data_IF_954981326367
#
_entry.id   IF_954981326367
#
_cell.length_a   1.000
_cell.length_b   1.000
_cell.length_c   1.000
_cell.angle_alpha   90.00
_cell.angle_beta   90.00
_cell.angle_gamma   90.00
#
_symmetry.space_group_name_H-M   'P 1'
#
loop_
_entity.id
_entity.type
_entity.pdbx_description
1 polymer ?
#
# COMPACT_ATOMS: atom_id res chain seq x y z
N UNK A 1 -15.33 19.63 -41.76
CA UNK A 1 -14.16 19.73 -43.09
C UNK A 1 -13.64 19.97 -41.95
N UNK A 2 -12.19 18.20 -42.08
CA UNK A 2 -10.85 18.37 -42.00
C UNK A 2 -9.85 19.52 -42.52
N UNK A 3 -9.59 20.41 -42.55
CA UNK A 3 -8.35 21.09 -42.80
C UNK A 3 -7.29 20.70 -42.91
N UNK A 4 -6.54 19.08 -43.41
CA UNK A 4 -5.74 18.99 -43.50
C UNK A 4 -4.29 19.79 -43.73
N UNK A 5 -3.42 20.68 -43.02
CA UNK A 5 -2.79 21.51 -43.47
C UNK A 5 -1.37 20.43 -43.12
N UNK A 6 -0.82 20.15 -44.57
CA UNK A 6 1.08 19.36 -44.51
C UNK A 6 2.25 19.63 -43.30
N UNK A 7 1.68 20.79 -42.90
CA UNK A 7 2.84 21.34 -42.09
C UNK A 7 2.46 21.58 -40.42
N UNK A 8 1.11 20.81 -40.36
CA UNK A 8 0.74 20.33 -39.23
C UNK A 8 1.42 19.39 -37.79
N UNK A 9 1.41 18.41 -38.80
CA UNK A 9 2.46 17.45 -37.83
C UNK A 9 3.89 18.12 -37.40
N UNK A 10 4.80 19.15 -38.61
CA UNK A 10 5.96 19.69 -38.46
C UNK A 10 6.08 20.48 -37.05
N UNK A 11 5.00 21.61 -37.18
CA UNK A 11 4.58 22.27 -36.00
C UNK A 11 4.40 22.03 -34.92
N UNK A 12 3.65 20.74 -35.06
CA UNK A 12 3.21 19.91 -33.70
C UNK A 12 4.32 19.47 -33.02
N UNK A 13 5.56 18.92 -33.65
CA UNK A 13 6.61 18.34 -33.57
C UNK A 13 7.42 19.36 -32.89
N UNK A 14 8.02 20.32 -33.73
CA UNK A 14 8.83 21.76 -33.25
C UNK A 14 7.98 21.90 -31.92
N UNK A 15 6.89 22.27 -31.51
CA UNK A 15 6.42 22.56 -30.57
C UNK A 15 6.50 21.55 -29.39
N UNK A 16 6.43 20.34 -29.80
CA UNK A 16 6.91 18.95 -28.67
C UNK A 16 8.49 19.00 -28.18
N UNK A 17 9.09 19.40 -29.00
CA UNK A 17 10.64 19.21 -29.04
C UNK A 17 11.01 20.78 -28.15
N UNK A 18 10.25 21.64 -27.84
CA UNK A 18 10.23 23.06 -26.95
C UNK A 18 11.22 24.01 -28.15
N UNK A 19 11.40 23.64 -29.23
CA UNK A 19 12.03 24.78 -30.13
C UNK A 19 11.54 25.84 -30.52
N UNK A 20 10.16 25.77 -30.53
CA UNK A 20 9.17 27.45 -31.00
C UNK A 20 9.46 27.91 -29.72
N UNK A 21 9.44 29.39 -30.42
CA UNK A 21 9.85 29.93 -31.49
C UNK A 21 10.99 30.35 -32.16
N UNK A 22 11.70 29.81 -31.16
CA UNK A 22 13.11 30.89 -31.44
C UNK A 22 13.91 29.79 -32.14
N UNK A 23 13.81 28.21 -32.05
CA UNK A 23 14.65 27.03 -32.71
C UNK A 23 13.97 26.64 -33.10
N UNK A 24 13.28 27.23 -34.19
CA UNK A 24 12.69 26.86 -35.19
C UNK A 24 12.85 27.16 -36.72
N UNK A 25 12.71 26.43 -37.82
CA UNK A 25 12.71 27.18 -39.01
C UNK A 25 12.24 28.24 -39.55
N UNK A 26 12.40 29.38 -39.96
CA UNK A 26 11.54 30.87 -40.48
C UNK A 26 11.09 30.24 -41.18
N UNK A 27 10.95 29.30 -42.51
CA UNK A 27 9.69 29.17 -43.34
C UNK A 27 8.46 28.84 -42.81
N UNK A 28 8.56 27.89 -41.50
CA UNK A 28 7.55 27.13 -40.46
C UNK A 28 7.20 28.03 -39.59
N UNK A 29 7.98 28.85 -39.05
CA UNK A 29 7.10 30.11 -38.48
C UNK A 29 6.01 31.24 -39.24
N UNK A 30 6.45 31.34 -40.46
CA UNK A 30 6.01 32.18 -41.20
C UNK A 30 4.78 31.56 -41.96
N UNK A 31 4.89 30.15 -42.40
CA UNK A 31 3.52 29.24 -42.64
C UNK A 31 2.46 29.42 -41.41
N UNK A 32 2.78 29.15 -39.81
CA UNK A 32 1.95 29.04 -38.85
C UNK A 32 1.17 30.65 -38.64
N UNK A 33 2.12 31.51 -39.09
CA UNK A 33 1.47 32.92 -38.95
C UNK A 33 -0.02 33.00 -40.25
N UNK A 34 0.44 32.45 -41.05
CA UNK A 34 -0.63 32.52 -42.63
C UNK A 34 -1.69 31.11 -42.51
N UNK A 35 -1.40 30.31 -41.47
CA UNK A 35 -2.35 29.33 -41.78
C UNK A 35 -3.67 28.78 -40.55
N UNK A 36 -4.53 29.11 -40.11
CA UNK A 36 -5.78 28.83 -39.15
C UNK A 36 -5.34 27.76 -38.80
N UNK A 37 -4.97 26.72 -39.29
CA UNK A 37 -5.03 25.82 -38.54
C UNK A 37 -3.76 25.36 -37.22
N UNK A 38 -2.85 25.98 -38.15
CA UNK A 38 -0.98 25.68 -37.56
C UNK A 38 -1.48 26.72 -36.44
N UNK A 39 -2.16 27.80 -36.89
CA UNK A 39 -1.93 29.53 -35.28
C UNK A 39 -2.74 28.72 -34.71
N UNK A 40 -3.93 28.10 -34.31
CA UNK A 40 -4.67 27.70 -33.61
C UNK A 40 -4.12 26.68 -32.95
N UNK A 41 -3.20 25.54 -33.34
CA UNK A 41 -2.08 24.78 -32.61
C UNK A 41 -0.98 25.17 -31.72
N UNK A 42 -0.68 26.50 -31.97
CA UNK A 42 0.35 27.32 -31.74
C UNK A 42 0.05 27.95 -30.49
N UNK A 43 -1.24 28.41 -30.95
CA UNK A 43 -1.94 29.59 -29.77
C UNK A 43 -2.50 28.39 -28.35
N UNK A 44 -3.07 27.14 -28.73
CA UNK A 44 -3.30 26.44 -27.30
C UNK A 44 -2.28 25.53 -26.71
N UNK A 45 -1.27 25.30 -27.38
CA UNK A 45 0.30 24.70 -27.17
C UNK A 45 0.56 25.68 -26.21
N UNK A 46 1.10 27.04 -26.64
CA UNK A 46 1.63 27.95 -25.92
C UNK A 46 0.82 28.66 -24.74
N UNK A 47 -0.17 28.58 -24.29
CA UNK A 47 -1.32 28.79 -23.50
C UNK A 47 -1.06 27.69 -22.34
N UNK A 48 -1.18 26.38 -23.18
CA UNK A 48 -0.83 25.61 -22.02
C UNK A 48 0.74 25.63 -21.40
N UNK A 49 1.41 25.95 -22.01
CA UNK A 49 3.07 26.14 -21.61
C UNK A 49 3.14 27.54 -20.64
N UNK A 50 2.41 28.29 -21.25
CA UNK A 50 2.45 29.53 -19.82
C UNK A 50 1.63 28.82 -18.96
N UNK A 51 0.46 28.42 -19.18
CA UNK A 51 -0.24 27.94 -17.50
C UNK A 51 0.43 26.80 -16.89
N UNK A 52 1.39 25.98 -17.44
CA UNK A 52 2.51 24.96 -16.74
C UNK A 52 3.13 25.57 -16.42
N UNK A 53 3.72 26.67 -16.88
CA UNK A 53 5.62 27.22 -16.15
C UNK A 53 4.81 28.36 -14.84
N UNK A 54 3.23 28.74 -14.98
CA UNK A 54 2.97 29.56 -13.89
C UNK A 54 2.45 28.59 -12.56
N UNK A 55 2.21 27.39 -12.82
CA UNK A 55 2.08 26.44 -11.90
C UNK A 55 2.88 25.87 -11.58
N UNK A 56 4.39 25.53 -12.14
CA UNK A 56 5.49 25.03 -12.05
C UNK A 56 6.14 26.53 -11.07
N UNK A 57 5.88 27.77 -11.46
CA UNK A 57 6.35 28.81 -10.63
C UNK A 57 6.08 29.22 -9.26
N UNK A 58 4.56 28.69 -9.08
CA UNK A 58 3.87 28.59 -7.88
C UNK A 58 3.84 27.46 -7.11
N UNK A 59 4.25 26.52 -7.53
CA UNK A 59 4.67 25.25 -6.99
C UNK A 59 5.59 25.28 -6.17
N UNK A 60 6.21 25.66 -4.83
CA UNK A 60 7.14 25.62 -4.17
C UNK A 60 7.72 23.70 -4.05
N UNK A 61 8.52 23.22 -4.86
CA UNK A 61 9.34 22.43 -4.95
C UNK A 61 9.62 22.11 -3.24
N UNK A 62 9.14 20.92 -3.09
CA UNK A 62 9.23 20.19 -1.78
C UNK A 62 11.05 20.38 -1.45
N UNK A 63 11.72 20.62 -0.36
CA UNK A 63 12.99 20.94 0.03
C UNK A 63 13.86 19.48 -0.66
N UNK A 64 14.58 19.67 -1.43
CA UNK A 64 15.62 18.77 -2.63
C UNK A 64 15.60 17.79 -1.09
N UNK A 65 16.06 17.93 -0.16
CA UNK A 65 16.61 16.80 1.37
C UNK A 65 15.15 15.95 1.46
N UNK A 66 14.19 16.94 1.46
CA UNK A 66 13.00 16.20 1.71
C UNK A 66 12.45 15.43 0.97
N UNK A 67 12.72 15.39 -0.40
CA UNK A 67 12.40 14.42 -1.80
C UNK A 67 13.35 13.34 -1.57
N UNK A 68 14.51 13.49 -1.23
CA UNK A 68 16.01 12.61 -1.31
C UNK A 68 15.55 11.73 -0.08
N UNK A 69 15.15 12.53 1.23
CA UNK A 69 14.90 11.85 2.25
C UNK A 69 13.97 10.82 2.23
N UNK A 70 12.50 11.01 1.47
CA UNK A 70 11.24 9.89 1.58
C UNK A 70 11.99 9.07 0.31
N UNK A 71 12.56 9.02 -1.00
CA UNK A 71 13.01 7.87 -1.60
C UNK A 71 14.14 6.94 -0.48
N UNK A 72 14.98 7.67 -0.12
CA UNK A 72 15.67 6.41 0.72
C UNK A 72 14.81 6.16 2.14
N UNK A 73 14.07 6.31 2.30
CA UNK A 73 12.98 5.73 3.31
C UNK A 73 12.57 4.77 2.88
N UNK A 74 11.91 4.81 1.56
CA UNK A 74 11.38 3.99 0.60
C UNK A 74 12.20 2.75 0.31
N UNK A 75 13.33 2.87 0.16
CA UNK A 75 14.33 2.25 -0.46
C UNK A 75 14.76 1.15 0.88
N UNK A 76 14.78 1.75 1.84
CA UNK A 76 14.61 1.34 3.45
C UNK A 76 13.68 0.12 3.64
N UNK A 77 12.39 0.64 3.89
CA UNK A 77 11.48 -0.03 4.33
C UNK A 77 11.40 -1.58 3.12
N UNK A 78 11.49 -1.13 1.37
CA UNK A 78 11.24 -1.79 1.10
C UNK A 78 12.78 -3.40 1.23
N UNK A 79 13.77 -3.17 1.89
CA UNK A 79 15.17 -3.95 2.18
C UNK A 79 14.72 -4.26 3.66
N UNK A 80 13.55 -3.56 4.98
CA UNK A 80 12.99 -4.09 5.75
C UNK A 80 11.87 -5.24 5.95
N UNK A 81 11.29 -4.91 4.88
CA UNK A 81 10.04 -6.06 4.80
C UNK A 81 10.83 -7.11 4.29
N UNK A 82 11.72 -7.75 3.70
CA UNK A 82 12.09 -8.97 3.13
C UNK A 82 12.75 -9.38 4.58
N UNK A 83 13.09 -8.40 6.02
CA UNK A 83 14.05 -9.02 6.74
C UNK A 83 12.87 -9.22 8.10
N UNK A 84 11.64 -8.79 8.21
CA UNK A 84 10.26 -9.07 8.46
C UNK A 84 9.53 -10.08 8.25
N UNK A 85 9.37 -10.74 7.27
CA UNK A 85 9.01 -12.18 6.64
C UNK A 85 9.40 -13.62 7.35
N UNK A 86 10.45 -13.70 7.94
CA UNK A 86 10.82 -14.66 9.08
C UNK A 86 10.45 -14.41 10.02
N UNK A 87 10.37 -13.56 10.85
CA UNK A 87 10.09 -13.16 11.90
C UNK A 87 8.56 -14.02 12.33
N UNK A 88 7.48 -13.30 11.17
CA UNK A 88 5.80 -14.01 10.86
C UNK A 88 6.10 -15.65 11.04
N UNK A 89 6.74 -16.09 10.13
CA UNK A 89 6.96 -17.76 10.07
C UNK A 89 7.47 -18.31 11.60
N UNK A 90 8.45 -17.51 11.85
CA UNK A 90 8.57 -18.49 13.25
C UNK A 90 7.71 -18.27 14.61
N UNK A 91 6.96 -17.35 14.66
CA UNK A 91 5.80 -17.13 15.05
C UNK A 91 4.53 -18.22 15.01
N UNK A 92 4.41 -18.47 13.66
CA UNK A 92 3.52 -19.47 13.35
C UNK A 92 4.01 -21.01 13.56
N UNK A 93 5.50 -21.29 13.76
CA UNK A 93 6.02 -22.58 13.64
C UNK A 93 5.93 -22.76 15.28
N UNK A 94 6.27 -21.63 15.96
CA UNK A 94 6.23 -21.58 17.60
C UNK A 94 4.86 -22.22 17.64
N UNK A 95 3.53 -21.31 17.56
CA UNK A 95 2.49 -21.65 17.68
C UNK A 95 1.87 -23.60 17.51
N UNK A 96 2.11 -23.28 16.56
CA UNK A 96 2.08 -24.84 15.76
C UNK A 96 2.62 -26.01 16.68
N UNK A 97 4.28 -25.59 17.18
CA UNK A 97 4.74 -26.75 18.20
C UNK A 97 3.97 -26.73 19.88
N UNK A 98 3.48 -25.57 20.24
CA UNK A 98 2.90 -24.79 21.61
C UNK A 98 1.91 -26.03 21.64
N UNK A 99 0.59 -25.93 20.20
CA UNK A 99 -0.34 -26.52 20.35
C UNK A 99 -0.14 -28.30 20.18
N UNK A 100 0.91 -29.03 19.56
CA UNK A 100 1.14 -30.20 19.38
C UNK A 100 1.38 -30.67 20.26
N UNK A 101 2.80 -29.69 21.31
CA UNK A 101 3.12 -29.96 23.02
C UNK A 101 1.73 -30.29 23.84
N UNK A 102 1.14 -29.21 23.56
CA UNK A 102 -0.52 -29.44 24.67
C UNK A 102 -0.74 -30.71 24.17
N UNK A 103 -1.91 -30.83 22.64
CA UNK A 103 -2.11 -32.15 22.61
C UNK A 103 -1.92 -33.52 22.60
N UNK A 104 -0.13 -33.65 22.71
CA UNK A 104 0.39 -34.51 23.01
C UNK A 104 0.57 -35.13 24.47
N UNK A 105 0.24 -33.56 25.26
CA UNK A 105 0.73 -33.66 26.79
C UNK A 105 -0.83 -34.16 27.76
N UNK A 106 -1.85 -34.02 26.99
CA UNK A 106 -3.47 -34.24 26.99
C UNK A 106 -3.55 -35.83 26.33
N UNK A 107 -2.95 -36.45 25.57
CA UNK A 107 -2.97 -37.95 24.66
C UNK A 107 -1.98 -38.77 26.05
N UNK A 108 -1.44 -38.09 26.14
CA UNK A 108 -0.56 -38.96 27.34
C UNK A 108 -1.43 -39.12 28.62
N UNK A 109 -1.61 -37.65 29.44
CA UNK A 109 -2.06 -37.83 30.60
C UNK A 109 -3.58 -38.16 30.59
N UNK A 110 -4.14 -38.94 29.83
CA UNK A 110 -6.06 -39.16 29.50
C UNK A 110 -6.44 -39.77 31.06
N UNK A 111 -5.42 -40.78 31.10
CA UNK A 111 -5.35 -41.62 32.16
C UNK A 111 -6.14 -40.21 33.49
N UNK A 112 -4.94 -39.20 34.14
CA UNK A 112 -5.05 -38.85 34.84
C UNK A 112 -6.11 -37.43 34.92
N UNK A 113 -6.22 -37.35 33.67
CA UNK A 113 -6.72 -36.25 33.12
C UNK A 113 -8.78 -36.50 33.65
N UNK A 114 -8.73 -38.14 33.26
CA UNK A 114 -10.10 -38.07 33.48
C UNK A 114 -10.16 -38.21 34.92
N UNK A 115 -9.17 -38.52 35.51
CA UNK A 115 -9.49 -38.94 37.07
C UNK A 115 -9.60 -37.09 37.40
N UNK A 116 -8.93 -36.40 37.03
CA UNK A 116 -9.01 -34.33 37.53
C UNK A 116 -9.68 -34.21 36.98
N UNK A 117 -10.29 -34.39 35.61
CA UNK A 117 -11.82 -33.95 35.13
C UNK A 117 -13.02 -34.13 35.84
N UNK A 118 -12.90 -35.41 36.70
CA UNK A 118 -14.00 -35.68 37.08
C UNK A 118 -13.74 -35.00 39.16
N UNK A 119 -12.64 -34.78 39.17
CA UNK A 119 -12.68 -34.04 40.64
C UNK A 119 -12.46 -32.58 40.22
N UNK A 120 -12.42 -32.07 39.09
CA UNK A 120 -13.20 -30.76 38.81
C UNK A 120 -14.41 -29.87 38.93
N UNK A 121 -14.73 -31.33 37.77
CA UNK A 121 -16.56 -31.31 37.30
C UNK A 121 -16.93 -31.66 38.51
N UNK A 122 -16.65 -32.62 39.22
CA UNK A 122 -17.83 -32.58 40.58
C UNK A 122 -18.50 -31.37 41.22
N UNK A 123 -17.42 -30.64 42.15
CA UNK A 123 -17.55 -29.29 42.52
C UNK A 123 -17.99 -28.22 41.53
N UNK A 124 -17.97 -28.43 40.10
CA UNK A 124 -18.64 -27.45 39.29
C UNK A 124 -20.17 -27.09 38.75
N UNK A 125 -20.59 -28.46 38.90
CA UNK A 125 -21.75 -29.02 38.86
C UNK A 125 -22.50 -28.35 39.86
N UNK A 126 -21.61 -27.91 40.57
CA UNK A 126 -22.67 -27.22 41.72
C UNK A 126 -23.37 -26.00 41.60
N UNK A 127 -24.31 -25.21 41.75
CA UNK A 127 -24.85 -23.83 41.29
C UNK A 127 -24.23 -22.80 41.98
N UNK A 128 -22.94 -22.71 42.57
CA UNK A 128 -22.07 -21.96 42.91
C UNK A 128 -21.20 -21.28 42.21
N UNK A 129 -19.91 -22.21 41.70
CA UNK A 129 -19.43 -22.16 40.85
C UNK A 129 -19.42 -21.63 39.72
N UNK A 130 -20.60 -22.20 38.54
CA UNK A 130 -20.67 -22.00 37.35
C UNK A 130 -20.72 -20.40 36.20
N UNK A 131 -21.02 -19.53 37.21
CA UNK A 131 -20.72 -18.06 36.63
C UNK A 131 -19.37 -17.71 36.30
N UNK A 132 -18.29 -18.22 37.48
CA UNK A 132 -16.83 -18.10 37.59
C UNK A 132 -15.94 -18.72 36.41
N UNK A 133 -16.62 -19.94 35.77
CA UNK A 133 -15.98 -20.78 34.80
C UNK A 133 -16.69 -20.37 33.39
N UNK A 134 -17.93 -19.90 33.44
CA UNK A 134 -18.02 -19.20 32.39
C UNK A 134 -17.72 -18.09 32.09
N UNK A 135 -16.87 -17.41 32.84
CA UNK A 135 -16.45 -16.29 32.77
C UNK A 135 -15.10 -16.45 32.07
N UNK A 136 -14.00 -17.64 33.13
CA UNK A 136 -12.97 -17.76 32.49
C UNK A 136 -12.90 -18.21 31.40
N UNK A 137 -13.71 -19.32 30.65
CA UNK A 137 -13.53 -19.88 29.48
C UNK A 137 -13.81 -19.05 28.77
N UNK A 138 -15.00 -17.56 28.83
CA UNK A 138 -15.21 -16.92 27.46
C UNK A 138 -13.74 -15.89 27.34
N UNK A 139 -13.30 -15.24 28.23
CA UNK A 139 -12.14 -14.58 28.42
C UNK A 139 -11.30 -15.42 28.21
N UNK A 140 -11.07 -16.70 27.95
CA UNK A 140 -9.58 -17.44 27.39
C UNK A 140 -10.25 -17.74 25.84
N UNK A 141 -11.40 -18.20 25.55
CA UNK A 141 -11.76 -17.86 24.24
C UNK A 141 -12.08 -16.61 23.40
N UNK A 142 -12.17 -15.35 24.36
CA UNK A 142 -11.95 -13.97 23.39
C UNK A 142 -10.62 -13.35 23.82
N UNK A 143 -9.75 -14.46 24.61
CA UNK A 143 -8.56 -13.90 24.15
C UNK A 143 -7.42 -15.05 23.03
N UNK A 144 -7.80 -16.16 22.88
CA UNK A 144 -7.78 -16.76 21.83
C UNK A 144 -8.39 -16.40 20.49
N UNK A 145 -9.15 -15.91 20.42
CA UNK A 145 -10.28 -15.33 19.56
C UNK A 145 -9.47 -14.16 18.92
N UNK A 146 -9.40 -13.39 20.09
CA UNK A 146 -8.88 -11.96 20.02
C UNK A 146 -6.95 -12.35 19.02
N UNK A 147 -6.37 -13.28 19.72
CA UNK A 147 -5.82 -13.40 19.16
C UNK A 147 -5.53 -14.02 17.36
N UNK A 148 -6.41 -15.06 17.03
CA UNK A 148 -6.87 -15.56 15.93
C UNK A 148 -7.21 -14.20 14.87
N UNK A 149 -8.09 -13.12 15.30
CA UNK A 149 -8.55 -12.33 14.81
C UNK A 149 -7.37 -11.03 14.34
N UNK A 150 -6.85 -10.99 15.21
CA UNK A 150 -5.31 -10.39 14.93
C UNK A 150 -4.07 -11.30 13.96
N UNK A 151 -3.77 -12.23 14.10
CA UNK A 151 -3.40 -12.71 12.94
C UNK A 151 -3.62 -13.24 11.68
N UNK A 152 -5.22 -13.25 11.75
CA UNK A 152 -6.17 -12.64 10.33
C UNK A 152 -6.04 -11.51 9.75
N UNK A 153 -6.09 -10.54 10.44
CA UNK A 153 -6.37 -8.86 10.02
C UNK A 153 -4.68 -8.79 9.35
N UNK A 154 -3.74 -9.29 10.41
CA UNK A 154 -2.31 -8.89 9.95
C UNK A 154 -1.87 -10.10 8.48
N UNK A 155 -2.72 -10.44 7.83
CA UNK A 155 -2.89 -11.04 6.48
C UNK A 155 -3.45 -10.44 5.24
N UNK A 156 -4.22 -9.57 5.52
CA UNK A 156 -4.89 -8.13 4.93
C UNK A 156 -3.77 -6.84 4.71
#
# INVERSE_FOLDING_TARGET
MKYLCPQEERVSAAIQAGQWPDACDPDLRAHAEGCRVCSDVVLVATALRRSYNSMLQAAQPASPGLLWWRAQIRQKNAALERVMQPVVVAEKVAAMIILLAVVALLVWRRADLSGWLSSVWGPLSSMALLPGFLIGTAATLAIFGGVAVYLLKAKE
#
